data_IF_321947460135
#
_entry.id   IF_321947460135
#
_cell.length_a   1.000
_cell.length_b   1.000
_cell.length_c   1.000
_cell.angle_alpha   90.00
_cell.angle_beta   90.00
_cell.angle_gamma   90.00
#
_symmetry.space_group_name_H-M   'P 1'
#
loop_
_entity.id
_entity.type
_entity.pdbx_description
1 polymer ?
#
# COMPACT_ATOMS: atom_id res chain seq x y z
N UNK A 1 18.42 -61.15 -22.36
CA UNK A 1 17.68 -61.61 -20.42
C UNK A 1 18.52 -60.53 -20.00
N UNK A 2 17.65 -59.19 -19.27
CA UNK A 2 16.71 -59.25 -20.02
C UNK A 2 16.79 -57.40 -19.20
N UNK A 3 16.29 -56.60 -19.61
CA UNK A 3 16.46 -55.35 -19.23
C UNK A 3 15.19 -54.94 -18.15
N UNK A 4 15.52 -54.69 -16.72
CA UNK A 4 14.43 -54.27 -16.09
C UNK A 4 14.46 -52.58 -15.69
N UNK A 5 12.93 -52.25 -16.69
CA UNK A 5 12.74 -50.26 -16.81
C UNK A 5 11.90 -50.75 -15.28
N UNK A 6 12.28 -50.10 -13.88
CA UNK A 6 10.75 -50.41 -13.29
C UNK A 6 10.52 -48.71 -13.15
N UNK A 7 9.78 -48.80 -14.25
CA UNK A 7 8.37 -47.39 -14.01
C UNK A 7 7.67 -48.15 -13.16
N UNK A 8 7.28 -46.98 -11.87
CA UNK A 8 6.11 -46.90 -10.89
C UNK A 8 5.99 -46.18 -10.69
N UNK A 9 4.50 -45.18 -10.70
CA UNK A 9 3.49 -44.34 -10.28
C UNK A 9 4.26 -43.10 -9.70
N UNK A 10 3.74 -41.84 -10.65
CA UNK A 10 3.26 -40.85 -10.24
C UNK A 10 2.11 -40.99 -9.63
N UNK A 11 1.88 -41.15 -7.98
CA UNK A 11 0.10 -41.06 -7.33
C UNK A 11 1.09 -39.39 -7.04
N UNK A 12 0.29 -38.54 -7.70
CA UNK A 12 0.11 -37.43 -7.43
C UNK A 12 -1.20 -36.95 -6.31
N UNK A 13 -1.20 -36.62 -5.16
CA UNK A 13 -2.41 -36.54 -4.10
C UNK A 13 -3.45 -35.80 -4.84
N UNK A 14 -3.93 -36.10 -5.59
CA UNK A 14 -5.85 -35.24 -6.15
C UNK A 14 -6.21 -35.12 -5.22
N UNK A 15 -5.99 -33.87 -4.60
CA UNK A 15 -7.27 -33.50 -3.62
C UNK A 15 -8.45 -33.91 -4.07
N UNK A 16 -9.39 -34.93 -3.11
CA UNK A 16 -10.54 -34.72 -2.88
C UNK A 16 -11.71 -33.68 -3.61
N UNK A 17 -11.98 -34.28 -5.34
CA UNK A 17 -12.89 -33.68 -6.17
C UNK A 17 -13.79 -34.41 -5.88
N UNK A 18 -13.78 -35.66 -5.07
CA UNK A 18 -15.28 -36.67 -4.84
C UNK A 18 -16.33 -35.83 -3.86
N UNK A 19 -15.41 -35.16 -2.88
CA UNK A 19 -16.59 -34.86 -1.70
C UNK A 19 -17.88 -33.80 -1.95
N UNK A 20 -17.46 -33.16 -3.34
CA UNK A 20 -18.58 -32.16 -3.75
C UNK A 20 -19.79 -32.48 -4.55
N UNK A 21 -19.55 -34.04 -4.60
CA UNK A 21 -20.59 -34.70 -5.78
C UNK A 21 -21.14 -35.33 -4.56
N UNK A 22 -20.87 -35.44 -3.43
CA UNK A 22 -21.33 -36.94 -2.46
C UNK A 22 -22.61 -35.72 -1.49
N UNK A 23 -22.20 -34.41 -1.66
CA UNK A 23 -23.42 -33.63 -1.01
C UNK A 23 -24.64 -34.03 -1.53
N UNK A 24 -25.41 -34.50 -2.21
CA UNK A 24 -27.10 -35.14 -2.19
C UNK A 24 -27.40 -35.99 -1.50
N UNK A 25 -27.06 -36.17 -0.19
CA UNK A 25 -27.47 -36.96 0.78
C UNK A 25 -28.02 -36.45 1.93
N UNK A 26 -29.34 -35.43 1.58
CA UNK A 26 -30.45 -35.49 3.25
C UNK A 26 -31.45 -34.60 1.71
N UNK A 27 -32.42 -34.96 1.29
CA UNK A 27 -33.61 -34.34 0.47
C UNK A 27 -34.55 -34.18 1.98
N UNK A 28 -34.06 -33.23 2.78
CA UNK A 28 -35.32 -32.35 3.26
C UNK A 28 -35.81 -31.07 2.61
N UNK A 29 -36.86 -31.06 2.64
CA UNK A 29 -37.72 -29.51 1.63
C UNK A 29 -37.29 -28.76 2.14
N UNK A 30 -36.33 -28.02 1.51
CA UNK A 30 -35.77 -26.62 1.88
C UNK A 30 -36.80 -25.74 1.21
N UNK A 31 -37.52 -24.49 2.28
CA UNK A 31 -37.98 -23.70 1.55
C UNK A 31 -37.37 -22.51 0.95
N UNK A 32 -38.03 -21.76 -0.06
CA UNK A 32 -37.27 -20.21 -0.42
C UNK A 32 -36.36 -19.44 0.72
N UNK A 33 -36.70 -19.27 1.90
CA UNK A 33 -35.86 -18.53 3.06
C UNK A 33 -34.30 -19.38 3.05
N UNK A 34 -34.59 -20.92 3.36
CA UNK A 34 -33.21 -21.66 3.32
C UNK A 34 -32.80 -21.42 2.38
N UNK A 35 -32.98 -21.24 0.50
CA UNK A 35 -32.33 -21.60 -0.53
C UNK A 35 -31.54 -19.89 -0.18
N UNK A 36 -32.28 -18.87 -0.23
CA UNK A 36 -31.61 -17.48 0.27
C UNK A 36 -30.48 -17.44 0.83
N UNK A 37 -31.04 -18.07 1.88
CA UNK A 37 -29.58 -18.17 3.20
C UNK A 37 -27.82 -18.87 2.84
N UNK A 38 -28.43 -20.10 2.28
CA UNK A 38 -27.51 -20.65 1.76
C UNK A 38 -26.78 -20.03 0.82
N UNK A 39 -26.73 -19.66 -0.42
CA UNK A 39 -27.12 -18.70 -1.61
C UNK A 39 -25.92 -17.34 -1.02
N UNK A 40 -26.99 -16.61 -0.04
CA UNK A 40 -26.33 -15.62 0.69
C UNK A 40 -24.31 -16.07 1.33
N UNK A 41 -25.03 -17.07 2.12
CA UNK A 41 -23.42 -17.77 2.86
C UNK A 41 -22.32 -17.83 2.01
N UNK A 42 -23.07 -18.66 0.84
CA UNK A 42 -21.97 -18.91 -0.22
C UNK A 42 -21.54 -17.68 -1.54
N UNK A 43 -21.84 -16.86 -1.41
CA UNK A 43 -21.60 -15.81 -2.52
C UNK A 43 -21.11 -14.84 -1.34
N UNK A 44 -20.92 -14.32 0.26
CA UNK A 44 -20.45 -14.03 1.07
C UNK A 44 -19.06 -14.59 1.34
N UNK A 45 -18.73 -15.73 0.65
CA UNK A 45 -17.40 -16.86 1.39
C UNK A 45 -16.37 -15.91 -0.05
N UNK A 46 -16.70 -15.56 -1.32
CA UNK A 46 -16.13 -15.99 -2.56
C UNK A 46 -15.22 -14.81 -1.52
N UNK A 47 -15.79 -13.79 -1.55
CA UNK A 47 -14.52 -12.64 -0.71
C UNK A 47 -13.10 -13.20 0.05
N UNK A 48 -13.95 -13.88 0.95
CA UNK A 48 -13.19 -14.21 1.95
C UNK A 48 -12.02 -15.61 1.22
N UNK A 49 -12.58 -15.82 0.37
CA UNK A 49 -11.44 -17.07 -0.86
C UNK A 49 -10.64 -16.37 -1.35
N UNK A 50 -10.97 -15.17 -1.47
CA UNK A 50 -10.44 -14.13 -3.06
C UNK A 50 -9.09 -13.56 -1.55
N UNK A 51 -9.53 -13.22 -0.44
CA UNK A 51 -8.60 -12.51 0.17
C UNK A 51 -7.46 -13.55 0.71
N UNK A 52 -8.05 -14.80 1.17
CA UNK A 52 -7.04 -16.10 1.59
C UNK A 52 -6.01 -16.21 0.92
N UNK A 53 -6.63 -16.46 -0.78
CA UNK A 53 -5.61 -16.75 -1.17
C UNK A 53 -4.47 -15.66 -1.80
N UNK A 54 -4.77 -14.21 -1.76
CA UNK A 54 -4.04 -13.43 -1.35
C UNK A 54 -2.71 -13.79 -0.13
N UNK A 55 -3.47 -13.76 0.95
CA UNK A 55 -2.52 -14.25 1.80
C UNK A 55 -1.46 -15.37 2.03
N UNK A 56 -2.19 -16.54 1.02
CA UNK A 56 -1.35 -17.24 1.00
C UNK A 56 0.04 -17.10 0.21
N UNK A 57 -0.72 -16.65 -1.12
CA UNK A 57 0.45 -15.83 -2.08
C UNK A 57 2.16 -15.59 -1.24
N UNK A 58 0.81 -14.33 -0.28
CA UNK A 58 1.98 -13.42 0.39
C UNK A 58 3.06 -14.35 1.40
N UNK A 59 2.51 -15.34 1.94
CA UNK A 59 3.03 -16.20 2.89
C UNK A 59 3.83 -17.16 1.94
N UNK A 60 3.80 -17.64 1.19
CA UNK A 60 4.64 -18.37 0.38
C UNK A 60 6.03 -17.38 -0.77
N UNK A 61 5.87 -15.91 -0.78
CA UNK A 61 6.53 -14.91 -1.12
C UNK A 61 7.79 -14.09 -0.46
N UNK A 62 7.05 -13.96 0.81
CA UNK A 62 7.51 -12.83 2.11
C UNK A 62 7.31 -13.59 3.46
N UNK A 63 6.58 -14.66 3.38
CA UNK A 63 6.37 -15.20 4.30
C UNK A 63 7.79 -16.09 5.68
N UNK A 64 7.47 -16.30 6.93
CA UNK A 64 8.92 -17.40 7.12
C UNK A 64 9.14 -18.36 6.63
N UNK A 65 8.31 -19.20 6.18
CA UNK A 65 8.49 -20.32 4.90
C UNK A 65 8.41 -20.11 3.42
N UNK A 66 8.75 -19.01 3.19
CA UNK A 66 8.87 -18.41 1.91
C UNK A 66 9.63 -19.29 0.97
N UNK A 67 9.18 -19.37 -0.68
CA UNK A 67 9.64 -20.16 -1.36
C UNK A 67 11.11 -19.52 -1.87
N UNK A 68 12.39 -20.13 -2.19
CA UNK A 68 13.62 -19.42 -2.98
C UNK A 68 13.29 -18.67 -3.78
N UNK A 69 13.89 -17.21 -3.89
CA UNK A 69 13.88 -16.41 -4.92
C UNK A 69 13.73 -17.74 -6.72
N UNK A 70 13.15 -16.99 -7.96
CA UNK A 70 12.85 -18.04 -8.21
C UNK A 70 11.92 -19.46 -8.77
N UNK A 71 11.58 -19.79 -7.48
CA UNK A 71 10.77 -21.13 -7.28
C UNK A 71 9.48 -20.14 -6.88
N UNK A 72 9.16 -19.57 -6.42
CA UNK A 72 7.45 -18.65 -6.20
C UNK A 72 7.21 -18.14 -7.88
N UNK A 73 7.93 -17.49 -8.98
CA UNK A 73 7.28 -17.09 -9.74
C UNK A 73 7.20 -18.52 -10.76
N UNK A 74 8.22 -19.35 -10.99
CA UNK A 74 7.52 -20.99 -11.06
C UNK A 74 6.75 -21.70 -10.98
N UNK A 75 6.41 -21.42 -9.71
CA UNK A 75 5.01 -22.24 -9.23
C UNK A 75 4.00 -21.76 -9.54
N UNK A 76 3.90 -20.02 -9.73
CA UNK A 76 2.83 -19.61 -10.24
C UNK A 76 2.39 -19.83 -11.50
N UNK A 77 3.36 -19.69 -12.35
CA UNK A 77 3.13 -19.66 -14.06
C UNK A 77 2.99 -21.23 -14.33
N UNK A 78 3.32 -22.65 -13.62
CA UNK A 78 3.09 -23.59 -14.44
C UNK A 78 2.10 -24.01 -13.36
N UNK A 79 2.18 -24.39 -12.36
CA UNK A 79 1.14 -24.72 -10.91
C UNK A 79 0.02 -24.41 -10.58
N UNK A 80 -0.51 -22.65 -11.06
CA UNK A 80 -1.75 -22.48 -10.48
C UNK A 80 -2.44 -21.90 -11.90
N UNK A 81 -3.55 -21.59 -11.91
CA UNK A 81 -4.82 -21.51 -12.97
C UNK A 81 -5.10 -19.84 -13.16
N UNK A 82 -4.28 -18.89 -12.44
CA UNK A 82 -3.69 -17.62 -13.06
C UNK A 82 -2.70 -17.50 -13.21
N UNK A 83 -2.66 -15.87 -13.93
CA UNK A 83 -1.27 -15.47 -14.21
C UNK A 83 -0.27 -14.75 -12.85
N UNK A 84 1.04 -14.62 -13.19
CA UNK A 84 1.89 -13.88 -12.02
C UNK A 84 1.23 -12.49 -12.25
N UNK A 85 0.68 -11.88 -13.03
CA UNK A 85 -0.57 -10.12 -12.62
C UNK A 85 -1.17 -10.81 -11.95
N UNK A 86 -2.62 -11.75 -11.79
CA UNK A 86 -3.58 -12.16 -11.34
C UNK A 86 -2.84 -12.52 -9.66
N UNK A 87 -1.41 -13.29 -9.37
CA UNK A 87 -1.17 -13.22 -8.05
C UNK A 87 -0.70 -12.47 -7.38
N UNK A 88 -0.34 -11.29 -8.39
CA UNK A 88 0.35 -9.46 -7.63
C UNK A 88 -0.70 -9.03 -7.20
N UNK A 89 -2.37 -9.12 -8.05
CA UNK A 89 -3.39 -8.34 -7.71
C UNK A 89 -3.99 -8.68 -6.61
N UNK A 90 -3.87 -10.08 -6.25
CA UNK A 90 -4.39 -11.11 -5.03
C UNK A 90 -3.55 -10.60 -3.73
N UNK A 91 -2.55 -10.78 -4.30
CA UNK A 91 -1.63 -10.39 -2.82
C UNK A 91 -1.59 -8.88 -2.61
N UNK A 92 -1.78 -7.77 -3.38
CA UNK A 92 -2.22 -6.64 -2.96
C UNK A 92 -3.07 -6.51 -2.83
N UNK A 93 -4.70 -7.31 -2.99
CA UNK A 93 -5.98 -7.21 -2.14
C UNK A 93 -5.61 -7.21 -0.46
N UNK A 94 -5.31 -8.80 -0.46
CA UNK A 94 -4.84 -9.14 1.31
C UNK A 94 -3.76 -8.39 1.64
N UNK A 95 -2.98 -7.87 1.17
CA UNK A 95 -2.17 -6.68 2.24
C UNK A 95 -2.76 -5.84 2.51
N UNK A 96 -3.92 -5.21 1.80
CA UNK A 96 -4.48 -4.00 1.72
C UNK A 96 -5.15 -4.06 3.14
N UNK A 97 -5.40 -2.78 3.89
CA UNK A 97 -5.80 -2.75 5.58
C UNK A 97 -7.33 -3.11 5.70
N UNK A 98 -7.43 -2.11 4.94
CA UNK A 98 -9.36 -1.51 4.62
C UNK A 98 -10.25 -3.09 4.11
N UNK A 99 -9.56 -3.68 3.01
CA UNK A 99 -10.21 -4.76 2.93
C UNK A 99 -10.16 -6.37 2.76
N UNK A 100 -8.58 -6.45 3.68
CA UNK A 100 -8.38 -7.43 4.62
C UNK A 100 -9.22 -7.58 5.83
N UNK A 101 -9.82 -6.39 6.36
CA UNK A 101 -10.93 -6.26 7.90
C UNK A 101 -12.10 -6.99 7.57
N UNK A 102 -12.23 -7.83 8.26
CA UNK A 102 -13.28 -9.09 8.22
C UNK A 102 -14.30 -7.89 8.85
N UNK A 103 -14.02 -7.06 9.39
CA UNK A 103 -15.72 -6.36 9.49
C UNK A 103 -16.48 -5.74 8.16
N UNK A 104 -16.08 -5.31 7.14
CA UNK A 104 -15.85 -5.10 5.63
C UNK A 104 -16.11 -6.20 4.45
N UNK A 105 -15.74 -6.72 4.29
CA UNK A 105 -15.70 -8.24 3.82
C UNK A 105 -16.92 -8.26 3.16
N UNK A 106 -17.99 -8.95 3.95
CA UNK A 106 -19.58 -8.83 3.29
C UNK A 106 -20.00 -7.38 2.70
N UNK A 107 -19.35 -6.51 2.71
CA UNK A 107 -20.08 -5.42 2.25
C UNK A 107 -19.55 -5.23 0.55
N UNK A 108 -18.01 -5.90 0.60
CA UNK A 108 -17.63 -5.64 -0.69
C UNK A 108 -18.25 -6.57 -1.89
N UNK A 109 -17.41 -6.29 -2.99
CA UNK A 109 -17.84 -6.75 -4.50
C UNK A 109 -17.25 -8.05 -4.46
N UNK A 110 -17.70 -9.41 -4.37
CA UNK A 110 -17.50 -10.83 -4.84
C UNK A 110 -16.79 -10.83 -6.14
N UNK A 111 -15.72 -9.75 -6.34
CA UNK A 111 -14.87 -9.76 -7.85
C UNK A 111 -13.57 -9.45 -7.42
N UNK A 112 -12.28 -10.41 -7.84
CA UNK A 112 -11.46 -9.61 -7.30
C UNK A 112 -11.00 -8.56 -8.38
N UNK A 113 -11.12 -8.28 -9.45
CA UNK A 113 -10.94 -7.87 -10.69
C UNK A 113 -11.58 -6.19 -9.88
N UNK A 114 -12.67 -5.99 -9.40
CA UNK A 114 -13.42 -4.89 -8.88
C UNK A 114 -13.13 -4.78 -7.58
N UNK A 115 -12.12 -5.64 -6.75
CA UNK A 115 -11.73 -5.46 -4.99
C UNK A 115 -9.72 -4.71 -5.73
N UNK A 116 -9.69 -5.56 -6.71
CA UNK A 116 -8.36 -5.12 -6.92
C UNK A 116 -8.35 -3.55 -7.86
N UNK A 117 -9.02 -2.92 -8.11
CA UNK A 117 -9.38 -1.48 -8.86
C UNK A 117 -9.56 -0.75 -7.31
N UNK A 118 -10.34 -1.52 -6.34
CA UNK A 118 -10.88 -0.32 -4.63
C UNK A 118 -9.21 -0.38 -4.58
N UNK A 119 -8.30 -0.99 -4.43
CA UNK A 119 -7.21 -1.31 -3.66
C UNK A 119 -6.24 -0.10 -4.06
N UNK A 120 -6.81 0.82 -4.99
CA UNK A 120 -5.78 2.09 -5.92
C UNK A 120 -6.70 2.92 -5.26
N UNK A 121 -7.63 3.19 -4.25
CA UNK A 121 -8.18 3.86 -3.47
C UNK A 121 -7.37 4.82 -2.73
N UNK A 122 -7.54 5.99 -2.12
CA UNK A 122 -7.00 6.09 -0.69
C UNK A 122 -7.93 5.62 0.45
N UNK A 123 -7.54 4.85 1.55
CA UNK A 123 -7.92 4.33 2.68
C UNK A 123 -9.64 4.96 3.19
N UNK A 124 -9.37 6.55 3.21
CA UNK A 124 -10.65 7.51 3.42
C UNK A 124 -11.67 6.92 2.72
N UNK A 125 -11.40 7.13 1.82
CA UNK A 125 -12.62 7.37 1.02
C UNK A 125 -13.05 5.76 0.63
N UNK A 126 -12.58 4.93 0.33
CA UNK A 126 -12.70 3.55 0.58
C UNK A 126 -13.73 3.25 1.97
N UNK A 127 -13.10 3.82 3.58
CA UNK A 127 -13.94 3.88 4.40
C UNK A 127 -15.37 4.31 4.92
N UNK A 128 -15.25 5.47 3.47
CA UNK A 128 -16.54 6.48 3.99
C UNK A 128 -17.63 5.87 2.60
N UNK A 129 -17.16 5.36 1.33
CA UNK A 129 -17.54 4.46 -0.18
C UNK A 129 -17.80 3.79 0.82
N UNK A 130 -17.74 2.49 2.31
CA UNK A 130 -18.57 1.57 2.53
C UNK A 130 -19.28 2.01 3.43
N UNK A 131 -19.59 2.55 4.48
CA UNK A 131 -19.86 3.65 5.11
C UNK A 131 -21.01 4.16 4.58
N UNK A 132 -21.31 4.62 3.43
CA UNK A 132 -22.26 5.86 2.49
C UNK A 132 -23.42 4.74 1.98
N UNK A 133 -22.94 3.20 1.62
CA UNK A 133 -23.42 2.97 0.12
C UNK A 133 -22.83 2.79 -0.77
N UNK A 134 -21.93 3.44 -1.11
CA UNK A 134 -21.49 3.61 -2.61
C UNK A 134 -20.54 2.42 -2.89
N UNK A 135 -19.79 1.80 -2.14
CA UNK A 135 -19.38 0.48 -2.28
C UNK A 135 -19.87 -0.41 -1.44
N UNK A 136 -20.73 -1.42 -2.74
CA UNK A 136 -22.12 -2.49 -2.17
C UNK A 136 -21.40 -3.71 -2.62
N UNK A 137 -21.91 -5.09 -2.89
CA UNK A 137 -21.82 -6.10 -3.54
C UNK A 137 -22.35 -6.21 -4.96
N UNK A 138 -22.60 -5.53 -5.25
CA UNK A 138 -23.60 -4.91 -6.89
C UNK A 138 -22.42 -4.10 -7.45
N UNK A 139 -21.53 -3.36 -7.00
CA UNK A 139 -20.36 -2.67 -7.71
C UNK A 139 -19.85 -3.13 -9.03
N UNK A 140 -19.95 -2.77 -9.68
CA UNK A 140 -19.20 -3.21 -11.12
C UNK A 140 -17.92 -2.88 -11.35
N UNK A 141 -17.01 -3.64 -11.88
CA UNK A 141 -15.37 -3.09 -12.47
C UNK A 141 -15.20 -1.40 -12.89
N UNK A 142 -16.04 -1.26 -13.74
CA UNK A 142 -16.16 -0.18 -14.43
C UNK A 142 -16.56 1.25 -13.80
N UNK A 143 -17.80 1.08 -12.48
CA UNK A 143 -17.91 1.98 -11.36
C UNK A 143 -16.52 2.16 -10.72
N UNK A 144 -16.43 1.28 -10.16
CA UNK A 144 -14.92 1.07 -8.90
C UNK A 144 -14.03 1.96 -9.85
N UNK A 145 -13.57 1.61 -11.06
CA UNK A 145 -12.33 2.23 -12.28
C UNK A 145 -12.79 4.20 -12.13
N UNK A 146 -13.90 4.03 -12.03
CA UNK A 146 -14.59 5.36 -12.45
C UNK A 146 -14.13 6.29 -10.94
N UNK A 147 -14.03 6.40 -9.93
CA UNK A 147 -14.20 6.12 -8.39
C UNK A 147 -12.46 6.73 -8.46
N UNK A 148 -11.48 6.43 -9.57
CA UNK A 148 -10.06 7.04 -9.43
C UNK A 148 -10.06 8.33 -10.41
N UNK A 149 -11.19 8.01 -11.35
CA UNK A 149 -10.84 9.34 -12.70
C UNK A 149 -11.81 10.32 -12.06
N UNK A 150 -12.03 10.73 -11.08
CA UNK A 150 -12.49 11.86 -9.65
C UNK A 150 -11.58 12.63 -9.78
N UNK A 151 -10.56 11.96 -9.58
CA UNK A 151 -8.66 12.29 -8.88
C UNK A 151 -8.14 13.32 -10.31
N UNK A 152 -8.18 12.68 -11.42
CA UNK A 152 -7.68 13.19 -12.64
C UNK A 152 -8.69 14.76 -12.77
N UNK A 153 -9.35 14.86 -13.18
CA UNK A 153 -10.03 15.78 -12.90
C UNK A 153 -9.90 17.02 -11.70
N UNK A 154 -10.26 16.32 -10.42
CA UNK A 154 -9.99 17.31 -9.26
C UNK A 154 -9.16 17.58 -8.93
N UNK A 155 -7.66 17.20 -9.14
CA UNK A 155 -6.77 17.37 -8.63
C UNK A 155 -5.81 18.32 -9.58
N UNK A 156 -6.36 18.11 -10.72
CA UNK A 156 -6.09 19.48 -12.00
C UNK A 156 -6.40 20.37 -11.45
N UNK A 157 -7.37 20.72 -10.96
CA UNK A 157 -8.28 22.17 -10.75
C UNK A 157 -7.75 22.94 -9.47
N UNK A 158 -7.09 21.99 -8.91
CA UNK A 158 -7.40 23.13 -7.50
C UNK A 158 -5.57 22.84 -6.92
N UNK A 159 -4.83 23.64 -7.77
CA UNK A 159 -4.24 24.79 -7.58
C UNK A 159 -4.72 25.78 -6.88
N UNK A 160 -5.24 25.82 -6.27
CA UNK A 160 -5.11 27.15 -5.58
C UNK A 160 -4.46 28.46 -6.01
N UNK A 161 -4.81 29.26 -6.93
CA UNK A 161 -3.32 30.34 -7.37
C UNK A 161 -2.75 31.15 -6.07
N UNK A 162 -3.19 31.15 -4.90
CA UNK A 162 -2.42 31.35 -4.08
C UNK A 162 -1.16 29.76 -3.63
N UNK A 163 -1.34 28.91 -3.78
CA UNK A 163 -0.37 27.95 -3.69
C UNK A 163 0.83 27.66 -4.22
N UNK A 164 0.49 28.43 -5.93
CA UNK A 164 1.12 28.10 -6.74
C UNK A 164 2.04 29.20 -6.65
N UNK A 165 1.60 30.38 -6.75
CA UNK A 165 2.12 31.60 -5.99
C UNK A 165 3.19 31.48 -4.95
N UNK A 166 2.79 31.04 -3.75
CA UNK A 166 3.61 30.36 -2.71
C UNK A 166 4.27 29.78 -2.88
N UNK A 167 4.37 28.47 -4.18
CA UNK A 167 5.88 28.11 -4.24
C UNK A 167 6.12 28.70 -5.46
N UNK A 168 6.24 28.79 -5.92
CA UNK A 168 7.03 30.24 -6.76
C UNK A 168 7.66 31.11 -5.75
N UNK A 169 6.97 31.82 -4.84
CA UNK A 169 7.79 32.84 -3.80
C UNK A 169 8.78 31.64 -3.26
N UNK A 170 8.91 30.64 -2.32
CA UNK A 170 9.09 29.77 -1.92
C UNK A 170 10.66 29.34 -3.07
N UNK A 171 10.28 29.04 -3.98
CA UNK A 171 11.46 29.09 -5.18
C UNK A 171 12.56 29.78 -4.89
N UNK A 172 11.34 31.24 -5.21
CA UNK A 172 12.83 32.15 -5.44
C UNK A 172 13.28 32.69 -4.29
N UNK A 173 12.59 32.29 -2.82
CA UNK A 173 13.53 32.79 -1.85
C UNK A 173 14.65 31.56 -1.75
N UNK A 174 14.17 30.48 -1.88
CA UNK A 174 15.44 29.54 -1.89
C UNK A 174 16.17 29.87 -3.07
N UNK A 175 15.84 30.41 -3.82
CA UNK A 175 17.15 30.68 -5.35
C UNK A 175 18.15 32.20 -4.23
N UNK A 176 17.28 32.89 -4.00
CA UNK A 176 18.03 34.23 -3.27
C UNK A 176 18.95 33.48 -2.51
N UNK A 177 18.32 32.60 -1.59
CA UNK A 177 19.00 32.59 0.01
C UNK A 177 20.59 31.28 -0.88
N UNK A 178 20.31 30.62 -1.86
CA UNK A 178 21.53 30.27 -2.39
C UNK A 178 22.44 31.03 -3.07
N UNK A 179 22.41 32.22 -3.65
CA UNK A 179 22.61 33.00 -4.21
C UNK A 179 23.42 33.96 -3.25
N UNK A 180 23.05 34.38 -2.14
CA UNK A 180 23.08 34.98 -0.78
C UNK A 180 24.38 34.48 0.07
N UNK A 181 24.16 33.02 0.26
CA UNK A 181 24.88 32.30 0.76
C UNK A 181 26.26 31.08 0.04
N UNK A 182 26.34 31.22 -1.03
CA UNK A 182 27.02 30.25 -1.88
C UNK A 182 25.93 28.59 -1.81
N UNK A 183 26.12 28.26 -2.75
CA UNK A 183 25.93 26.16 -2.69
C UNK A 183 26.85 26.27 -1.20
N UNK A 184 26.45 25.77 -0.21
CA UNK A 184 27.15 25.70 1.36
C UNK A 184 27.74 24.22 0.79
N UNK A 185 26.86 23.41 0.21
CA UNK A 185 27.03 21.82 -0.37
C UNK A 185 26.90 21.43 -1.22
N UNK A 186 27.83 20.65 -2.37
CA UNK A 186 28.40 20.61 -3.33
C UNK A 186 27.02 18.58 -3.43
N UNK A 187 26.80 18.34 -4.31
CA UNK A 187 26.94 16.87 -4.60
C UNK A 187 27.42 15.95 -4.00
N UNK A 188 28.88 16.30 -4.00
CA UNK A 188 30.12 15.17 -3.63
C UNK A 188 30.25 15.36 -2.69
N UNK A 189 30.05 16.59 -1.88
CA UNK A 189 30.39 16.83 -0.28
C UNK A 189 30.10 15.33 0.70
N UNK A 190 31.07 14.72 1.44
CA UNK A 190 30.86 13.43 2.54
C UNK A 190 30.08 13.98 3.55
N UNK A 191 28.85 13.18 3.98
CA UNK A 191 27.94 13.57 5.15
C UNK A 191 28.82 14.47 6.46
N UNK A 192 30.34 13.63 6.72
CA UNK A 192 31.38 14.39 7.69
C UNK A 192 31.43 15.84 7.57
N UNK A 193 31.97 16.27 6.06
CA UNK A 193 32.21 17.52 5.70
C UNK A 193 31.01 18.28 5.83
N UNK A 194 29.55 17.85 5.81
CA UNK A 194 28.67 18.31 5.96
C UNK A 194 28.78 19.07 7.20
N UNK A 195 29.22 17.75 8.06
CA UNK A 195 28.56 18.15 10.47
C UNK A 195 29.92 18.87 10.11
N UNK A 196 30.90 19.09 10.00
CA UNK A 196 32.17 19.77 10.18
C UNK A 196 32.16 21.48 10.02
N UNK A 197 31.10 22.19 8.75
CA UNK A 197 31.01 23.34 8.66
C UNK A 197 29.86 23.68 9.29
N UNK A 198 28.74 22.71 9.29
CA UNK A 198 27.27 23.11 10.44
C UNK A 198 27.87 22.92 11.84
N UNK A 199 28.79 22.59 12.74
CA UNK A 199 29.02 22.37 13.53
C UNK A 199 30.44 23.75 13.55
N UNK A 200 31.27 24.46 13.06
CA UNK A 200 31.46 25.82 12.72
C UNK A 200 31.00 26.57 12.55
N UNK A 201 29.93 26.75 11.65
CA UNK A 201 29.02 27.78 11.49
C UNK A 201 28.35 27.86 13.48
N UNK A 202 27.66 27.19 13.40
CA UNK A 202 27.07 26.74 14.84
C UNK A 202 27.75 27.90 15.73
N UNK A 203 29.04 27.21 16.18
CA UNK A 203 30.20 27.66 17.00
C UNK A 203 30.45 29.52 16.63
N UNK A 204 30.38 29.76 15.39
CA UNK A 204 30.51 31.30 15.05
C UNK A 204 29.35 31.64 15.52
N UNK A 205 28.04 31.61 15.32
CA UNK A 205 26.80 31.87 15.81
C UNK A 205 26.83 32.37 17.69
N UNK A 206 27.40 30.91 17.96
CA UNK A 206 27.68 31.32 19.75
C UNK A 206 28.71 32.18 20.54
N UNK A 207 29.50 32.44 19.12
CA UNK A 207 31.04 33.63 19.62
C UNK A 207 30.03 35.09 19.78
N UNK A 208 29.34 35.21 18.17
CA UNK A 208 28.93 36.70 17.97
C UNK A 208 28.14 37.11 19.17
N UNK A 209 27.03 36.25 19.69
CA UNK A 209 26.04 36.16 20.45
C UNK A 209 26.58 36.71 21.81
N UNK A 210 28.23 35.86 22.10
CA UNK A 210 28.81 36.35 23.72
C UNK A 210 29.10 37.58 23.57
N UNK A 211 30.10 37.72 22.32
CA UNK A 211 30.42 39.18 21.96
C UNK A 211 29.47 40.82 21.58
N UNK A 212 28.45 40.47 21.99
CA UNK A 212 27.48 41.46 21.57
C UNK A 212 26.70 41.25 23.10
N UNK A 213 26.71 40.04 24.17
CA UNK A 213 26.75 40.78 25.30
C UNK A 213 27.29 41.19 26.23
N UNK A 214 28.73 40.81 25.79
CA UNK A 214 29.97 41.49 26.45
C UNK A 214 30.07 43.02 25.99
N UNK A 215 29.69 43.53 24.61
CA UNK A 215 29.45 45.08 24.29
C UNK A 215 28.26 45.51 25.07
N UNK A 216 27.22 44.99 25.46
CA UNK A 216 26.23 45.93 26.02
C UNK A 216 26.39 45.73 27.43
N UNK A 217 27.06 44.60 28.48
CA UNK A 217 28.08 44.66 29.76
C UNK A 217 29.03 46.07 29.90
N UNK A 218 29.73 46.07 28.90
CA UNK A 218 30.93 47.10 29.08
C UNK A 218 30.05 48.35 28.61
N UNK A 219 28.99 48.63 27.89
CA UNK A 219 28.23 49.89 27.96
C UNK A 219 27.73 50.45 29.15
N UNK A 220 27.15 49.51 29.66
CA UNK A 220 26.25 49.36 31.19
C UNK A 220 27.45 49.71 32.45
N UNK A 221 28.49 49.37 32.11
CA UNK A 221 29.98 49.45 33.33
C UNK A 221 30.22 50.89 33.20
N UNK A 222 30.20 51.25 31.89
CA UNK A 222 30.73 52.84 31.46
C UNK A 222 29.79 54.13 32.00
N UNK A 223 28.93 53.23 31.87
CA UNK A 223 27.28 54.78 32.32
C UNK A 223 27.36 54.56 33.78
N UNK A 224 27.72 53.84 34.50
CA UNK A 224 27.78 53.70 36.14
C UNK A 224 28.99 54.44 36.47
N UNK A 225 30.08 54.58 35.79
CA UNK A 225 31.17 55.00 36.25
C UNK A 225 31.30 56.83 35.77
N UNK A 226 30.76 56.95 35.08
CA UNK A 226 30.25 58.36 34.70
C UNK A 226 29.82 58.79 35.44
#
# INVERSE_FOLDING_TARGET
MSAQFETQDHAASVLDDASILTARSSCQPKNCDDYVKDIHHHWGRAVQSIIATGCILLAAKEGPHRLQHGTFEAMVRSKLPFSERTAQMLMKIAGHPVLSNPKHVSLLPPSWGTLYELTKLPDNKLLTGIRDGTITPKLERRDAAALHRDRASRTGERTSPNLHEQNAQLKAENQRLREDKGDAFGPNDTVADIVRVIVEQLRRLSNDKIEKVLQEVKRTVKVQRS
#
